data_IF_119799039340
#
_entry.id   IF_119799039340
#
_cell.length_a   1.000
_cell.length_b   1.000
_cell.length_c   1.000
_cell.angle_alpha   90.00
_cell.angle_beta   90.00
_cell.angle_gamma   90.00
#
_symmetry.space_group_name_H-M   'P 1'
#
loop_
_entity.id
_entity.type
_entity.pdbx_description
1 polymer ?
#
# COMPACT_ATOMS: atom_id res chain seq x y z
N UNK A 1 -3.59 10.01 8.70
CA UNK A 1 -3.97 9.37 7.34
C UNK A 1 -3.21 10.20 6.38
N UNK A 2 -2.86 11.35 6.42
CA UNK A 2 -2.60 12.19 5.44
C UNK A 2 -1.28 12.34 6.30
N UNK A 3 -0.98 12.58 6.71
CA UNK A 3 0.56 12.32 7.66
C UNK A 3 1.50 11.33 7.12
N UNK A 4 0.80 10.43 6.63
CA UNK A 4 1.77 8.64 6.31
C UNK A 4 2.36 8.87 5.05
N UNK A 5 1.49 9.96 4.06
CA UNK A 5 2.14 10.04 2.54
C UNK A 5 2.79 11.16 2.38
N UNK A 6 4.44 11.10 1.70
CA UNK A 6 4.94 12.21 1.52
C UNK A 6 4.41 12.84 0.24
N UNK A 7 4.51 14.07 0.37
CA UNK A 7 3.22 15.01 -0.47
C UNK A 7 3.13 14.74 -2.00
N UNK A 8 4.14 14.32 -2.60
CA UNK A 8 4.79 13.61 -3.75
C UNK A 8 4.46 12.11 -3.93
N UNK A 9 4.12 11.27 -3.13
CA UNK A 9 3.79 10.03 -2.72
C UNK A 9 2.60 9.69 -3.85
N UNK A 10 3.39 8.55 -4.40
CA UNK A 10 2.46 8.11 -6.07
C UNK A 10 2.11 6.49 -5.61
N UNK A 11 1.11 5.81 -5.69
CA UNK A 11 0.63 4.67 -6.02
C UNK A 11 0.48 4.08 -7.18
N UNK A 12 1.15 3.28 -7.52
CA UNK A 12 0.96 2.42 -8.93
C UNK A 12 0.24 1.23 -8.56
N UNK A 13 -1.16 1.39 -8.93
CA UNK A 13 -2.24 0.20 -8.48
C UNK A 13 -1.90 -0.76 -9.84
N UNK A 14 -2.31 -2.25 -8.86
CA UNK A 14 -1.98 -3.54 -9.57
C UNK A 14 -3.18 -3.28 -11.11
N UNK A 15 -4.03 -2.47 -11.07
CA UNK A 15 -4.33 -2.34 -12.81
C UNK A 15 -4.02 -1.39 -13.58
N UNK A 16 -2.63 -1.10 -13.02
CA UNK A 16 -1.72 0.35 -14.07
C UNK A 16 -2.52 1.35 -14.14
N UNK A 17 -2.88 1.76 -12.64
CA UNK A 17 -3.62 3.12 -12.59
C UNK A 17 -2.10 3.51 -11.72
N UNK A 18 -2.00 5.29 -11.95
CA UNK A 18 -0.91 6.12 -11.11
C UNK A 18 -1.92 7.05 -10.25
N UNK A 19 -2.15 6.72 -9.21
CA UNK A 19 -2.69 7.87 -8.49
C UNK A 19 -1.69 8.41 -7.44
N UNK A 20 -1.98 9.69 -7.15
CA UNK A 20 -1.06 10.17 -6.78
C UNK A 20 -2.14 10.68 -5.41
N UNK A 21 -0.92 11.21 -4.16
CA UNK A 21 -1.39 11.56 -2.73
C UNK A 21 -2.83 11.65 -2.53
N UNK A 22 -3.25 12.89 -3.43
CA UNK A 22 -5.00 13.39 -3.27
C UNK A 22 -6.01 12.78 -3.31
N UNK A 23 -5.74 11.42 -4.65
CA UNK A 23 -6.82 10.87 -4.97
C UNK A 23 -6.43 9.88 -4.66
N UNK A 24 -5.33 8.83 -3.81
CA UNK A 24 -5.49 8.31 -3.07
C UNK A 24 -6.01 8.46 -1.84
N UNK A 25 -5.81 9.58 -0.90
CA UNK A 25 -6.52 10.12 0.29
C UNK A 25 -8.13 9.78 0.26
N UNK A 26 -8.62 10.36 -1.28
CA UNK A 26 -9.97 10.36 -0.83
C UNK A 26 -10.50 9.02 -1.54
N UNK A 27 -9.52 8.13 -2.03
CA UNK A 27 -10.18 6.66 -1.90
C UNK A 27 -10.37 6.17 -0.99
N UNK A 28 -9.34 6.35 0.16
CA UNK A 28 -9.41 5.95 1.32
C UNK A 28 -10.44 6.91 1.81
N UNK A 29 -10.66 7.57 2.13
CA UNK A 29 -11.29 8.34 2.86
C UNK A 29 -13.44 7.72 2.15
N UNK A 30 -13.27 7.63 1.22
CA UNK A 30 -14.56 7.16 0.28
C UNK A 30 -14.62 5.67 0.78
N UNK A 31 -13.67 4.90 0.91
CA UNK A 31 -13.95 3.46 0.99
C UNK A 31 -14.10 2.94 2.66
N UNK A 32 -13.62 3.88 3.77
CA UNK A 32 -13.71 3.68 5.10
C UNK A 32 -15.47 3.33 5.34
N UNK A 33 -15.40 2.34 6.13
CA UNK A 33 -16.71 1.77 6.57
C UNK A 33 -17.57 0.83 5.33
N UNK A 34 -17.16 0.78 3.97
CA UNK A 34 -17.67 0.60 2.88
C UNK A 34 -17.72 -1.26 2.72
N UNK A 35 -16.56 -1.94 3.53
CA UNK A 35 -16.42 -3.30 3.76
C UNK A 35 -16.23 -3.82 5.09
N UNK A 36 -17.76 -3.85 5.56
CA UNK A 36 -17.47 -4.10 6.94
C UNK A 36 -16.59 -5.31 7.62
N UNK A 37 -16.48 -6.13 6.67
CA UNK A 37 -15.92 -7.28 7.09
C UNK A 37 -14.56 -7.73 6.26
N UNK A 38 -13.97 -6.37 5.62
CA UNK A 38 -12.93 -6.53 5.08
C UNK A 38 -11.59 -6.76 6.42
N UNK A 39 -10.59 -8.18 6.06
CA UNK A 39 -9.71 -8.54 6.12
C UNK A 39 -8.19 -8.22 5.40
N UNK A 40 -7.28 -7.20 5.82
CA UNK A 40 -6.22 -7.14 4.94
C UNK A 40 -5.01 -8.10 5.89
N UNK A 41 -4.17 -9.07 5.59
CA UNK A 41 -3.19 -9.76 6.11
C UNK A 41 -2.18 -9.04 5.01
N UNK A 42 -1.01 -8.87 5.58
CA UNK A 42 0.38 -8.47 5.07
C UNK A 42 1.71 -10.19 5.31
N UNK A 43 2.28 -10.22 4.24
CA UNK A 43 3.19 -11.57 4.51
C UNK A 43 4.56 -11.36 4.10
N UNK A 44 5.22 -11.78 4.22
CA UNK A 44 6.85 -11.97 3.70
C UNK A 44 7.40 -10.50 3.54
N UNK A 45 6.85 -9.53 4.83
CA UNK A 45 7.64 -8.31 4.25
C UNK A 45 9.26 -8.70 4.87
N UNK A 46 9.79 -7.92 3.68
CA UNK A 46 11.13 -8.05 3.44
C UNK A 46 12.13 -6.73 3.50
N UNK A 47 13.30 -6.35 3.75
CA UNK A 47 13.53 -4.95 3.28
C UNK A 47 14.54 -6.11 1.32
N UNK A 48 14.50 -4.79 0.57
CA UNK A 48 15.05 -5.27 -0.13
C UNK A 48 16.04 -4.37 -0.40
N UNK A 49 16.22 -3.27 -0.63
CA UNK A 49 17.58 -2.30 0.09
C UNK A 49 17.70 -1.12 0.98
N UNK A 50 18.25 -0.30 1.63
CA UNK A 50 18.22 0.54 2.77
C UNK A 50 19.48 1.39 2.55
N UNK A 51 19.39 3.04 2.96
CA UNK A 51 20.35 3.50 2.71
C UNK A 51 19.80 4.72 3.41
N UNK A 52 20.91 4.86 4.46
CA UNK A 52 20.34 6.64 5.86
C UNK A 52 18.85 6.15 5.89
N UNK A 53 18.11 6.94 5.49
CA UNK A 53 16.35 7.06 6.66
C UNK A 53 15.67 6.34 5.59
N UNK A 54 16.15 5.97 4.76
CA UNK A 54 15.49 5.34 3.11
C UNK A 54 15.51 3.97 3.30
N UNK A 55 14.23 3.11 3.10
CA UNK A 55 14.23 1.52 2.52
C UNK A 55 13.08 1.63 1.75
N UNK A 56 13.59 0.64 0.78
CA UNK A 56 12.65 -0.21 -0.13
C UNK A 56 12.59 -1.29 0.25
N UNK A 57 11.31 -1.71 0.45
CA UNK A 57 10.82 -3.22 0.68
C UNK A 57 9.74 -3.50 0.12
N UNK A 58 9.63 -5.00 0.20
CA UNK A 58 8.88 -5.78 -0.49
C UNK A 58 7.64 -6.64 0.94
N UNK A 59 6.48 -7.14 0.18
CA UNK A 59 5.57 -7.69 1.13
C UNK A 59 4.34 -8.24 0.22
N UNK A 60 3.81 -9.26 0.10
CA UNK A 60 2.10 -9.64 0.30
C UNK A 60 1.30 -8.90 0.61
N UNK A 61 0.21 -8.60 -0.07
CA UNK A 61 -0.76 -8.16 0.85
C UNK A 61 -2.17 -9.20 0.44
N UNK A 62 -2.69 -9.65 0.94
CA UNK A 62 -3.94 -10.40 0.94
C UNK A 62 -5.12 -9.61 1.91
N UNK A 63 -6.35 -9.53 0.67
CA UNK A 63 -7.47 -8.74 0.92
C UNK A 63 -8.65 -9.51 0.89
N UNK A 64 -9.26 -10.34 1.88
CA UNK A 64 -10.30 -10.53 1.77
C UNK A 64 -11.80 -10.04 2.50
N UNK A 65 -13.13 -10.24 1.62
CA UNK A 65 -14.36 -9.63 1.56
C UNK A 65 -15.18 -9.78 0.77
N UNK A 66 -16.50 -9.71 0.74
CA UNK A 66 -17.30 -10.71 0.11
C UNK A 66 -16.72 -11.45 -0.52
N UNK A 67 -16.94 -12.94 0.32
CA UNK A 67 -16.73 -13.89 0.16
C UNK A 67 -15.24 -14.17 -0.81
N UNK A 68 -14.37 -13.03 -1.24
CA UNK A 68 -13.56 -13.05 -2.37
C UNK A 68 -12.06 -12.90 -1.55
N UNK A 69 -11.12 -13.72 -2.25
CA UNK A 69 -9.51 -13.37 -1.63
C UNK A 69 -8.87 -13.23 -2.41
N UNK A 70 -8.23 -12.15 -2.68
CA UNK A 70 -7.74 -10.98 -3.48
C UNK A 70 -6.07 -11.08 -3.33
N UNK A 71 -4.73 -11.48 -4.35
CA UNK A 71 -3.72 -10.82 -3.61
C UNK A 71 -2.62 -10.16 -4.65
N UNK A 72 -1.43 -9.64 -3.69
CA UNK A 72 -0.84 -8.66 -4.57
C UNK A 72 0.89 -8.52 -3.92
N UNK A 73 1.66 -8.88 -4.75
CA UNK A 73 2.57 -8.34 -4.76
C UNK A 73 3.19 -6.23 -4.70
N UNK A 74 3.38 -5.71 -3.78
CA UNK A 74 4.10 -4.86 -3.43
C UNK A 74 5.04 -4.23 -3.21
N UNK A 75 5.56 -3.31 -3.56
CA UNK A 75 7.12 -2.66 -3.54
C UNK A 75 6.70 -1.17 -2.79
N UNK A 76 7.18 -0.71 -1.84
CA UNK A 76 7.18 0.28 -1.10
C UNK A 76 8.73 1.06 -1.05
N UNK A 77 8.94 2.27 -1.27
CA UNK A 77 9.81 3.28 -0.87
C UNK A 77 9.40 3.87 0.68
N UNK A 78 9.86 3.50 1.61
CA UNK A 78 9.52 4.34 2.87
C UNK A 78 10.93 5.21 3.38
N UNK A 79 10.45 5.96 3.37
CA UNK A 79 11.68 7.04 4.39
C UNK A 79 10.95 7.48 6.31
N UNK A 80 12.40 7.20 6.98
CA UNK A 80 12.07 7.37 8.22
C UNK A 80 11.61 8.95 9.14
N UNK A 81 10.54 8.67 9.37
CA UNK A 81 9.96 10.18 10.21
C UNK A 81 9.20 10.04 11.77
N UNK A 82 10.02 10.12 12.38
CA UNK A 82 9.37 9.48 13.88
C UNK A 82 8.23 10.25 14.33
N UNK A 83 7.84 11.65 13.61
CA UNK A 83 6.46 12.07 13.69
C UNK A 83 5.67 11.68 12.77
N UNK A 84 5.74 10.63 11.93
CA UNK A 84 4.71 9.71 10.89
C UNK A 84 3.90 8.88 11.82
N UNK A 85 3.11 8.16 11.30
CA UNK A 85 2.02 6.99 11.95
C UNK A 85 3.25 6.27 11.84
N UNK A 86 3.41 4.98 12.59
CA UNK A 86 4.31 3.78 12.37
C UNK A 86 5.49 4.31 12.11
N UNK A 87 6.03 5.64 12.37
CA UNK A 87 7.51 5.97 12.02
C UNK A 87 8.17 6.39 10.76
N UNK A 88 7.69 6.10 9.89
CA UNK A 88 7.75 6.55 8.32
C UNK A 88 6.53 6.96 7.52
N UNK A 89 6.80 7.84 6.63
CA UNK A 89 6.76 8.33 5.38
C UNK A 89 6.49 7.10 4.29
N UNK A 90 5.30 7.40 3.66
CA UNK A 90 5.25 6.70 2.05
C UNK A 90 5.70 7.70 0.90
N UNK A 91 6.80 6.93 0.63
CA UNK A 91 7.25 7.72 -0.79
C UNK A 91 7.09 7.09 -1.95
N UNK A 92 6.70 6.04 -2.21
CA UNK A 92 6.11 5.65 -3.69
C UNK A 92 5.47 4.15 -3.33
N UNK A 93 4.57 3.73 -4.16
CA UNK A 93 4.27 2.19 -3.63
C UNK A 93 3.89 1.75 -5.05
N UNK A 94 4.25 0.48 -5.15
CA UNK A 94 3.92 -0.07 -6.94
C UNK A 94 3.56 -1.18 -6.18
N UNK A 95 2.68 -1.74 -6.51
CA UNK A 95 1.72 -2.79 -6.74
C UNK A 95 1.58 -4.19 -7.89
N UNK A 96 1.16 -5.02 -7.58
CA UNK A 96 1.18 -6.13 -9.17
C UNK A 96 0.34 -7.30 -8.49
N UNK A 97 -1.09 -7.70 -9.25
CA UNK A 97 -1.52 -9.06 -9.07
C UNK A 97 -0.72 -9.80 -9.30
N UNK A 98 -1.05 -10.82 -8.19
CA UNK A 98 -0.55 -12.15 -8.31
C UNK A 98 -1.40 -12.89 -8.94
N UNK A 99 -0.75 -13.88 -9.77
CA UNK A 99 -1.51 -14.37 -11.21
C UNK A 99 -2.46 -15.65 -10.54
N UNK A 100 -3.43 -15.30 -10.90
CA UNK A 100 -4.97 -15.56 -10.71
C UNK A 100 -5.60 -15.71 -9.18
N UNK A 101 -4.95 -14.07 -8.70
CA UNK A 101 -5.20 -13.40 -6.99
C UNK A 101 -6.26 -11.91 -7.63
N UNK A 102 -6.35 -11.78 -8.77
CA UNK A 102 -7.08 -10.97 -9.00
C UNK A 102 -8.06 -10.31 -8.92
N UNK A 103 -9.00 -9.19 -8.73
CA UNK A 103 -10.59 -9.34 -8.85
C UNK A 103 -11.13 -9.71 -10.05
N UNK A 104 -11.57 -10.91 -10.10
CA UNK A 104 -12.81 -11.66 -11.02
C UNK A 104 -14.04 -10.27 -11.54
#
# INVERSE_FOLDING_TARGET
MADAFAPDCTLYAPGGVAEKKAVLLERLSQALGAQPDMKITIDDFAPVWARDEVALVRYVEWREAGGQKTGRYATVLFQADAAAPGGVVWLHIHETWMANHGPR
#
